data_IF_036213634251
#
_entry.id   IF_036213634251
#
_cell.length_a   1.000
_cell.length_b   1.000
_cell.length_c   1.000
_cell.angle_alpha   90.00
_cell.angle_beta   90.00
_cell.angle_gamma   90.00
#
_symmetry.space_group_name_H-M   'P 1'
#
loop_
_entity.id
_entity.type
_entity.pdbx_description
1 polymer ?
#
# COMPACT_ATOMS: atom_id res chain seq x y z
N UNK A 1 21.85 -8.10 -0.45
CA UNK A 1 20.57 -8.54 0.57
C UNK A 1 19.69 -7.59 0.29
N UNK A 2 17.74 -8.38 -0.45
CA UNK A 2 16.58 -7.28 -0.21
C UNK A 2 15.59 -7.56 0.48
N UNK A 3 14.87 -6.68 1.38
CA UNK A 3 13.99 -6.70 1.93
C UNK A 3 12.79 -6.18 0.78
N UNK A 4 11.88 -6.77 0.82
CA UNK A 4 10.70 -6.68 -0.45
C UNK A 4 9.83 -6.53 0.52
N UNK A 5 8.92 -5.38 0.59
CA UNK A 5 7.50 -4.97 1.44
C UNK A 5 6.76 -5.16 0.32
N UNK A 6 5.72 -6.71 0.37
CA UNK A 6 4.75 -6.91 -0.31
C UNK A 6 3.35 -6.37 0.30
N UNK A 7 2.98 -5.64 1.44
CA UNK A 7 1.88 -5.20 2.00
C UNK A 7 0.59 -5.05 0.93
N UNK A 8 1.64 -4.47 -0.30
CA UNK A 8 0.27 -3.71 -1.38
C UNK A 8 0.08 -4.87 -2.04
N UNK A 9 0.59 -5.85 -1.78
CA UNK A 9 0.44 -6.75 -3.68
C UNK A 9 -1.32 -7.46 -3.77
N UNK A 10 -2.13 -7.64 -2.75
CA UNK A 10 -3.47 -7.85 -2.96
C UNK A 10 -4.11 -7.02 -4.13
N UNK A 11 -3.86 -5.27 -4.24
CA UNK A 11 -3.94 -4.67 -5.27
C UNK A 11 -3.33 -4.31 -7.17
N UNK A 12 -2.55 -5.32 -6.98
CA UNK A 12 -1.41 -5.53 -7.95
C UNK A 12 -2.90 -5.85 -8.90
N UNK A 13 -3.10 -5.43 -10.31
CA UNK A 13 -3.84 -5.82 -11.13
C UNK A 13 -3.37 -6.44 -11.91
N UNK A 14 -2.09 -5.82 -12.69
CA UNK A 14 -1.12 -5.93 -14.29
C UNK A 14 -0.66 -7.36 -13.75
N UNK A 15 -0.86 -8.18 -14.98
CA UNK A 15 -0.17 -9.64 -15.03
C UNK A 15 1.38 -9.54 -15.31
N UNK A 16 2.34 -8.46 -15.40
CA UNK A 16 3.60 -8.15 -15.50
C UNK A 16 4.01 -7.83 -14.31
N UNK A 17 3.38 -7.47 -12.96
CA UNK A 17 3.90 -7.08 -11.64
C UNK A 17 4.00 -8.22 -10.72
N UNK A 18 5.23 -8.39 -10.86
CA UNK A 18 5.47 -9.72 -9.82
C UNK A 18 4.35 -9.61 -8.53
N UNK A 19 3.89 -10.63 -7.89
CA UNK A 19 3.38 -10.68 -6.34
C UNK A 19 4.15 -10.72 -5.46
N UNK A 20 5.42 -11.15 -5.61
CA UNK A 20 6.04 -11.80 -5.05
C UNK A 20 7.33 -11.93 -5.65
N UNK A 21 8.29 -11.34 -5.18
CA UNK A 21 9.74 -11.43 -5.26
C UNK A 21 10.46 -12.39 -4.76
N UNK A 22 9.64 -13.92 -5.31
CA UNK A 22 10.14 -15.36 -4.78
C UNK A 22 9.64 -15.61 -6.59
N UNK A 23 8.98 -15.05 -8.05
CA UNK A 23 8.89 -15.38 -9.01
C UNK A 23 10.21 -15.34 -9.24
N UNK A 24 10.75 -13.64 -8.90
CA UNK A 24 12.40 -13.59 -9.71
C UNK A 24 13.36 -14.53 -9.70
N UNK A 25 13.89 -15.02 -10.49
CA UNK A 25 14.84 -16.02 -10.35
C UNK A 25 16.51 -15.76 -9.41
N UNK A 26 16.54 -16.57 -8.49
CA UNK A 26 17.53 -16.39 -7.81
C UNK A 26 17.18 -15.86 -6.38
N UNK A 27 15.57 -15.28 -6.17
CA UNK A 27 15.37 -14.13 -4.90
C UNK A 27 15.35 -15.17 -3.82
N UNK A 28 15.16 -16.52 -3.73
CA UNK A 28 15.55 -17.23 -2.51
C UNK A 28 16.66 -17.35 -1.51
N UNK A 29 17.59 -16.72 -2.57
CA UNK A 29 19.21 -16.62 -1.94
C UNK A 29 19.71 -15.10 -1.94
N UNK A 30 18.87 -13.72 -1.91
CA UNK A 30 19.26 -12.79 -1.54
C UNK A 30 18.23 -11.76 -1.22
N UNK A 31 17.02 -12.32 -0.50
CA UNK A 31 15.55 -11.88 -0.57
C UNK A 31 14.86 -11.87 0.81
N UNK A 32 14.61 -11.68 1.45
CA UNK A 32 13.61 -11.29 2.55
C UNK A 32 12.07 -10.72 2.05
N UNK A 33 10.82 -11.40 2.72
CA UNK A 33 9.29 -10.92 1.93
C UNK A 33 8.94 -10.64 3.24
N UNK A 34 8.48 -9.05 2.92
CA UNK A 34 7.18 -8.97 4.34
C UNK A 34 6.05 -9.00 3.63
N UNK A 35 4.94 -9.40 4.53
CA UNK A 35 3.62 -9.44 4.82
C UNK A 35 2.60 -9.14 5.34
N UNK A 36 1.74 -8.30 4.67
CA UNK A 36 1.11 -7.37 5.53
C UNK A 36 -0.87 -7.84 5.49
N UNK A 37 -1.70 -8.01 6.49
CA UNK A 37 -2.77 -8.18 6.34
C UNK A 37 -3.63 -6.92 6.60
N UNK A 38 -3.07 -5.63 6.86
CA UNK A 38 -3.31 -4.76 7.51
C UNK A 38 -3.89 -3.68 6.17
N UNK A 39 -3.74 -4.24 5.04
CA UNK A 39 -4.51 -3.33 3.95
C UNK A 39 -5.18 -4.37 3.13
N UNK A 40 -4.43 -5.29 2.63
CA UNK A 40 -6.20 -6.48 2.45
C UNK A 40 -6.70 -6.94 3.08
N UNK A 41 -7.30 -7.14 4.35
CA UNK A 41 -7.79 -7.64 5.17
C UNK A 41 -8.29 -6.90 5.95
N UNK A 42 -7.97 -5.32 6.04
CA UNK A 42 -8.44 -4.81 6.69
C UNK A 42 -8.12 -4.92 8.59
N UNK A 43 -6.63 -5.40 8.64
CA UNK A 43 -5.88 -5.91 9.78
C UNK A 43 -5.70 -4.51 10.51
N UNK A 44 -5.65 -3.72 10.30
CA UNK A 44 -4.89 -2.39 11.17
C UNK A 44 -4.53 -2.42 12.06
N UNK A 45 -6.11 -2.32 12.73
CA UNK A 45 -6.14 -2.75 14.03
C UNK A 45 -5.75 -3.90 14.88
N UNK A 46 -6.00 -5.36 14.30
CA UNK A 46 -5.63 -6.39 14.65
C UNK A 46 -4.20 -6.86 14.59
N UNK A 47 -3.26 -6.38 13.83
CA UNK A 47 -2.17 -6.13 13.82
C UNK A 47 -1.66 -7.63 13.67
N UNK A 48 -1.20 -8.20 12.36
CA UNK A 48 -0.70 -8.91 11.29
C UNK A 48 -0.54 -9.10 10.65
N UNK A 49 0.89 -9.50 10.70
CA UNK A 49 1.88 -9.88 9.10
C UNK A 49 2.61 -10.89 9.45
N UNK A 50 3.29 -11.26 8.21
CA UNK A 50 4.66 -12.55 8.08
C UNK A 50 5.36 -12.16 7.44
N UNK A 51 6.72 -12.69 7.68
CA UNK A 51 7.98 -12.36 7.11
C UNK A 51 8.32 -13.99 6.26
N UNK A 52 8.76 -13.71 5.44
CA UNK A 52 9.57 -15.26 5.16
C UNK A 52 10.91 -14.90 4.48
N UNK A 53 11.39 -15.73 5.34
CA UNK A 53 12.81 -15.92 5.41
C UNK A 53 13.26 -17.93 4.42
N UNK A 54 13.64 -17.37 3.33
CA UNK A 54 14.15 -19.00 2.80
C UNK A 54 15.21 -19.15 3.76
N UNK A 55 15.16 -20.97 3.26
CA UNK A 55 15.66 -21.69 4.08
C UNK A 55 17.54 -21.17 3.14
N UNK A 56 17.47 -21.37 1.97
CA UNK A 56 18.39 -20.82 1.30
C UNK A 56 19.23 -19.54 1.09
N UNK A 57 18.40 -18.71 2.17
CA UNK A 57 19.19 -17.43 2.55
C UNK A 57 20.68 -17.00 3.64
N UNK A 58 21.44 -17.02 3.11
CA UNK A 58 22.86 -17.33 4.13
C UNK A 58 23.11 -15.82 3.52
N UNK A 59 24.33 -15.71 4.81
CA UNK A 59 25.42 -14.51 4.76
C UNK A 59 26.59 -15.40 5.53
N UNK A 60 27.19 -15.11 4.45
CA UNK A 60 28.46 -16.67 4.21
C UNK A 60 27.87 -18.02 5.03
N UNK A 61 28.34 -18.37 6.47
CA UNK A 61 27.91 -19.75 6.57
C UNK A 61 26.46 -19.98 7.31
N UNK A 62 26.45 -18.55 7.89
CA UNK A 62 25.18 -18.61 9.09
C UNK A 62 23.92 -18.49 7.99
N UNK A 63 22.89 -19.06 8.58
CA UNK A 63 21.75 -19.19 8.14
C UNK A 63 20.68 -17.94 8.68
N UNK A 64 20.31 -17.32 7.48
CA UNK A 64 19.28 -15.96 8.31
C UNK A 64 18.01 -16.64 8.66
N UNK A 65 17.51 -17.47 7.81
CA UNK A 65 16.61 -18.35 8.72
C UNK A 65 16.57 -18.83 10.00
N UNK A 66 17.55 -20.01 10.01
CA UNK A 66 17.73 -20.14 11.63
C UNK A 66 17.83 -19.11 12.83
N UNK A 67 18.56 -18.06 12.27
CA UNK A 67 18.83 -16.54 13.22
C UNK A 67 17.31 -15.83 13.49
N UNK A 68 16.44 -15.69 12.19
CA UNK A 68 15.03 -15.17 12.34
C UNK A 68 14.15 -15.94 13.03
N UNK A 69 14.18 -17.52 13.14
CA UNK A 69 13.58 -18.20 13.94
C UNK A 69 13.61 -18.03 15.48
N UNK A 70 14.87 -18.09 15.57
CA UNK A 70 15.53 -18.17 17.07
C UNK A 70 15.21 -16.53 17.73
N UNK A 71 15.21 -15.42 16.98
CA UNK A 71 14.88 -14.40 17.43
C UNK A 71 13.71 -14.18 17.40
N UNK A 72 12.71 -14.79 16.49
CA UNK A 72 11.33 -14.06 16.75
C UNK A 72 10.58 -15.35 17.51
N UNK A 73 11.24 -16.41 18.07
CA UNK A 73 10.97 -17.28 18.90
C UNK A 73 11.05 -16.64 20.43
N UNK A 74 12.14 -15.72 20.46
CA UNK A 74 12.77 -15.41 22.14
C UNK A 74 12.31 -14.18 22.12
N UNK A 75 12.39 -13.50 21.03
CA UNK A 75 12.02 -12.01 21.25
C UNK A 75 10.57 -11.67 21.66
N UNK A 76 9.64 -12.28 20.68
CA UNK A 76 8.29 -12.12 19.95
C UNK A 76 7.27 -12.95 20.81
N UNK A 77 7.22 -14.24 20.37
CA UNK A 77 6.86 -15.53 20.28
C UNK A 77 5.85 -15.79 19.34
N UNK A 78 5.43 -14.41 18.36
CA UNK A 78 4.56 -14.62 17.61
C UNK A 78 3.04 -14.00 18.01
N UNK A 79 2.42 -13.53 16.96
CA UNK A 79 0.78 -12.90 17.41
C UNK A 79 0.05 -13.47 17.70
N UNK A 80 -0.71 -13.25 18.46
CA UNK A 80 -2.37 -13.90 19.47
C UNK A 80 -3.04 -15.09 18.69
N UNK A 81 -2.76 -15.59 19.19
CA UNK A 81 -3.38 -17.07 18.87
C UNK A 81 -4.79 -16.77 17.77
N UNK A 82 -5.82 -16.12 18.72
CA UNK A 82 -7.01 -15.47 17.77
C UNK A 82 -6.70 -14.92 16.86
N UNK A 83 -5.51 -13.94 16.56
CA UNK A 83 -5.55 -13.18 15.41
C UNK A 83 -4.44 -14.12 13.91
N UNK A 84 -4.05 -14.85 14.72
CA UNK A 84 -3.37 -16.12 13.12
C UNK A 84 -4.58 -16.68 12.83
N UNK A 85 -5.44 -17.09 13.97
CA UNK A 85 -6.78 -17.96 12.96
C UNK A 85 -7.56 -17.10 12.17
N UNK A 86 -7.57 -15.84 12.66
CA UNK A 86 -8.64 -14.86 11.80
C UNK A 86 -7.60 -14.71 10.34
N UNK A 87 -6.21 -14.68 10.31
CA UNK A 87 -5.14 -14.31 9.12
C UNK A 87 -5.13 -15.69 8.76
N UNK A 88 -5.27 -17.27 9.12
CA UNK A 88 -5.55 -18.16 8.31
C UNK A 88 -7.08 -18.09 7.40
N UNK A 89 -8.08 -18.00 8.22
CA UNK A 89 -9.58 -17.72 7.54
C UNK A 89 -9.35 -16.65 6.21
N UNK A 90 -8.23 -15.91 5.72
CA UNK A 90 -8.26 -14.85 5.30
C UNK A 90 -8.38 -15.53 3.74
N UNK A 91 -7.46 -16.60 3.61
CA UNK A 91 -6.95 -17.59 3.13
C UNK A 91 -8.07 -18.42 2.64
N UNK A 92 -9.12 -18.75 3.39
CA UNK A 92 -10.53 -19.54 2.87
C UNK A 92 -10.95 -19.21 1.29
N UNK A 93 -11.62 -19.75 0.81
CA UNK A 93 -12.24 -18.92 0.09
C UNK A 93 -13.59 -18.19 0.05
N UNK A 94 -13.99 -18.16 0.84
CA UNK A 94 -15.24 -17.23 1.61
C UNK A 94 -14.12 -15.76 1.63
N UNK A 95 -12.94 -15.99 2.35
CA UNK A 95 -12.17 -15.13 2.89
C UNK A 95 -11.53 -14.40 1.53
N UNK A 96 -11.30 -15.16 0.82
CA UNK A 96 -10.63 -14.47 -0.50
C UNK A 96 -11.36 -13.94 -1.47
N UNK A 97 -12.82 -14.48 -1.39
CA UNK A 97 -13.75 -13.71 -2.18
C UNK A 97 -14.22 -12.31 -1.12
N UNK A 98 -14.07 -11.99 0.13
CA UNK A 98 -14.36 -10.93 0.73
C UNK A 98 -13.46 -9.87 0.51
N UNK A 99 -11.88 -10.49 0.48
CA UNK A 99 -11.10 -9.97 0.20
C UNK A 99 -10.84 -8.77 -1.34
N UNK A 100 -11.18 -9.92 -2.93
CA UNK A 100 -11.15 -9.50 -3.91
C UNK A 100 -12.69 -8.11 -3.88
N UNK A 101 -13.35 -8.46 -3.12
CA UNK A 101 -14.56 -7.48 -2.98
C UNK A 101 -14.29 -6.04 -2.64
N UNK A 102 -13.23 -6.41 -1.31
CA UNK A 102 -13.20 -5.52 -0.06
C UNK A 102 -11.84 -4.67 -1.25
N UNK A 103 -10.68 -4.96 -1.82
CA UNK A 103 -9.85 -4.67 -2.62
C UNK A 103 -10.61 -3.72 -3.95
N UNK A 104 -11.27 -4.25 -4.86
CA UNK A 104 -11.90 -4.05 -5.76
C UNK A 104 -12.92 -2.27 -5.56
N UNK A 105 -13.57 -2.35 -4.12
CA UNK A 105 -14.03 -0.90 -3.70
C UNK A 105 -12.90 -0.45 -3.41
N UNK A 106 -11.86 -0.27 -2.98
CA UNK A 106 -11.11 0.62 -2.98
C UNK A 106 -10.44 1.36 -4.36
N UNK A 107 -10.04 0.14 -5.32
CA UNK A 107 -9.60 0.58 -6.55
C UNK A 107 -10.82 0.97 -7.63
N UNK A 108 -11.92 0.64 -7.34
CA UNK A 108 -12.96 1.58 -7.94
C UNK A 108 -12.68 3.08 -7.30
N UNK A 109 -12.36 3.37 -6.04
CA UNK A 109 -12.32 4.76 -5.54
C UNK A 109 -11.09 5.14 -5.93
N UNK A 110 -9.84 4.75 -6.59
CA UNK A 110 -8.65 5.02 -7.05
C UNK A 110 -8.86 5.57 -8.89
N UNK A 111 -9.59 4.46 -9.05
CA UNK A 111 -9.75 5.09 -10.26
C UNK A 111 -10.98 6.33 -10.85
N UNK A 112 -11.86 6.65 -9.80
CA UNK A 112 -12.37 7.75 -9.87
C UNK A 112 -11.49 8.90 -9.61
N UNK A 113 -10.58 9.14 -8.76
CA UNK A 113 -9.99 9.57 -8.34
C UNK A 113 -9.14 10.21 -9.49
N UNK A 114 -8.02 8.82 -9.95
CA UNK A 114 -7.26 9.34 -11.11
C UNK A 114 -8.11 9.24 -12.04
N UNK A 115 -8.54 9.27 -13.20
CA UNK A 115 -9.98 9.93 -14.29
C UNK A 115 -10.25 11.10 -13.70
N UNK A 116 -10.87 11.61 -12.51
CA UNK A 116 -11.42 12.94 -11.91
C UNK A 116 -10.14 13.92 -12.79
N UNK A 117 -8.75 13.31 -11.87
CA UNK A 117 -7.74 14.45 -12.36
C UNK A 117 -6.67 14.70 -13.56
N UNK A 118 -7.30 13.69 -14.19
CA UNK A 118 -6.24 13.28 -15.57
C UNK A 118 -6.98 14.21 -16.11
N UNK A 119 -8.51 14.19 -16.17
CA UNK A 119 -9.50 14.80 -16.99
C UNK A 119 -10.02 16.24 -16.74
N UNK A 120 -8.94 17.00 -15.64
CA UNK A 120 -8.97 18.32 -15.55
C UNK A 120 -7.71 19.26 -15.86
N UNK A 121 -6.93 17.72 -16.59
CA UNK A 121 -5.54 18.23 -16.74
C UNK A 121 -4.73 18.05 -15.82
N UNK A 122 -4.51 17.24 -14.87
CA UNK A 122 -3.14 17.12 -13.93
C UNK A 122 -2.77 16.21 -14.41
N UNK A 123 -0.96 16.11 -13.91
CA UNK A 123 -0.23 14.90 -13.73
C UNK A 123 -0.12 14.06 -12.62
N UNK A 124 -0.81 13.00 -12.64
CA UNK A 124 -1.38 11.69 -12.06
C UNK A 124 -0.23 10.87 -11.99
N UNK A 125 0.15 9.95 -11.54
CA UNK A 125 0.44 8.58 -11.11
C UNK A 125 0.22 7.95 -10.14
N UNK A 126 0.19 5.96 -10.33
CA UNK A 126 -0.21 5.44 -9.20
C UNK A 126 -1.69 4.77 -9.30
N UNK A 127 -2.43 4.34 -8.53
CA UNK A 127 -3.90 4.25 -8.36
C UNK A 127 -4.28 3.18 -9.55
N UNK A 128 -3.24 2.29 -10.17
CA UNK A 128 -3.74 0.86 -10.74
C UNK A 128 -3.12 -0.43 -10.13
N UNK A 129 -1.82 -0.53 -9.31
CA UNK A 129 -1.39 -1.77 -8.55
C UNK A 129 -1.53 -1.49 -6.62
N UNK A 130 -1.80 -0.02 -6.68
CA UNK A 130 -1.68 0.40 -5.25
C UNK A 130 -2.99 2.03 -5.13
N UNK A 131 -3.64 1.80 -3.60
CA UNK A 131 -4.82 2.54 -3.57
C UNK A 131 -4.44 3.91 -3.22
N UNK A 132 -3.29 4.20 -4.00
CA UNK A 132 -2.17 5.75 -4.12
C UNK A 132 -2.38 6.35 -5.29
N UNK A 133 -2.56 7.60 -4.90
CA UNK A 133 -2.35 8.16 -6.33
C UNK A 133 -1.40 9.43 -5.85
N UNK A 134 -0.48 9.85 -6.77
CA UNK A 134 0.26 10.99 -6.87
C UNK A 134 -0.06 11.70 -7.42
N UNK A 135 -0.36 13.23 -7.32
CA UNK A 135 -0.11 14.35 -7.61
C UNK A 135 0.61 15.54 -8.22
N UNK A 136 1.03 15.99 -9.09
CA UNK A 136 2.00 17.15 -9.14
C UNK A 136 1.47 18.06 -9.12
N UNK A 137 1.72 18.85 -7.96
CA UNK A 137 1.15 19.92 -7.70
C UNK A 137 0.92 21.19 -8.92
N UNK A 138 0.09 21.53 -8.94
CA UNK A 138 -0.37 22.82 -9.83
C UNK A 138 0.53 24.19 -9.52
N UNK A 139 0.90 24.93 -10.34
CA UNK A 139 1.50 26.17 -10.66
C UNK A 139 3.08 25.83 -9.84
N UNK A 140 3.60 25.03 -9.76
CA UNK A 140 4.94 25.27 -9.07
C UNK A 140 4.23 25.32 -7.56
N UNK A 141 3.07 24.97 -6.89
CA UNK A 141 3.13 25.19 -5.48
C UNK A 141 4.20 24.07 -4.93
N UNK A 142 4.30 24.18 -3.36
CA UNK A 142 5.17 23.60 -2.53
C UNK A 142 3.96 22.65 -2.35
N UNK A 143 4.57 21.34 -1.48
CA UNK A 143 3.68 20.55 -1.27
C UNK A 143 2.78 20.81 -0.32
N UNK A 144 3.14 21.52 1.13
CA UNK A 144 2.76 22.40 1.74
C UNK A 144 1.97 23.76 1.17
N UNK A 145 2.08 24.50 0.68
CA UNK A 145 1.01 25.38 -0.07
C UNK A 145 -0.32 24.73 -0.50
N UNK A 146 -0.30 23.20 -1.12
CA UNK A 146 -0.94 22.54 -2.01
C UNK A 146 -1.52 22.29 -0.99
N UNK A 147 -1.47 21.72 -0.11
CA UNK A 147 -2.00 21.17 1.44
C UNK A 147 -3.21 22.27 1.89
N UNK A 148 -2.56 23.03 2.11
CA UNK A 148 -3.19 24.09 2.82
C UNK A 148 -4.37 24.75 2.30
N UNK A 149 -3.68 25.04 0.40
CA UNK A 149 -4.94 25.39 -0.53
C UNK A 149 -6.06 24.35 -0.44
N UNK A 150 -5.79 23.31 -0.35
CA UNK A 150 -6.98 21.92 -0.43
C UNK A 150 -7.72 22.56 0.74
N UNK A 151 -7.09 21.95 2.08
CA UNK A 151 -7.68 22.07 2.97
C UNK A 151 -8.44 23.07 3.29
N UNK A 152 -8.13 24.65 2.43
CA UNK A 152 -9.15 25.73 2.92
C UNK A 152 -10.08 25.50 2.07
N UNK A 153 -9.51 25.62 0.67
CA UNK A 153 -10.87 25.70 -0.45
C UNK A 153 -11.81 24.84 -1.08
N UNK A 154 -10.86 23.42 -0.45
CA UNK A 154 -12.29 22.20 -1.02
C UNK A 154 -12.43 21.57 0.59
N UNK A 155 -12.04 21.89 1.57
CA UNK A 155 -12.18 20.88 2.63
C UNK A 155 -11.57 19.65 2.69
N UNK A 156 -10.67 18.79 1.53
CA UNK A 156 -9.56 17.92 1.28
C UNK A 156 -8.53 17.85 1.95
N UNK A 157 -8.50 16.57 2.87
CA UNK A 157 -6.48 16.19 3.51
C UNK A 157 -6.36 15.36 2.52
N UNK A 158 -4.92 15.26 2.32
CA UNK A 158 -4.47 14.13 1.80
C UNK A 158 -2.90 14.62 2.39
N UNK A 159 -2.14 13.53 1.78
CA UNK A 159 -0.85 13.92 2.68
C UNK A 159 0.23 14.77 1.31
N UNK A 160 1.20 15.80 1.84
CA UNK A 160 2.01 16.19 1.11
C UNK A 160 3.34 15.80 0.84
N UNK A 161 3.44 15.22 -0.47
CA UNK A 161 4.67 14.76 -0.81
C UNK A 161 6.10 15.15 -0.30
N UNK A 162 6.49 16.15 0.01
CA UNK A 162 7.55 16.52 0.69
C UNK A 162 7.64 15.59 2.09
N UNK A 163 6.74 15.14 2.91
CA UNK A 163 6.58 14.12 4.00
C UNK A 163 7.20 12.96 3.72
N UNK A 164 7.41 12.75 2.23
CA UNK A 164 8.68 11.19 1.97
C UNK A 164 9.87 11.52 1.55
N UNK A 165 10.81 12.71 1.98
CA UNK A 165 11.51 13.22 1.55
C UNK A 165 11.67 14.43 0.78
N UNK A 166 13.00 15.04 0.19
CA UNK A 166 12.92 15.90 -0.78
C UNK A 166 12.61 15.43 -2.06
N UNK A 167 12.55 14.21 -2.66
CA UNK A 167 12.33 14.00 -4.06
C UNK A 167 10.69 13.88 -4.08
N UNK A 168 9.68 14.32 -3.28
CA UNK A 168 8.53 14.35 -2.83
C UNK A 168 7.88 15.61 -3.38
N UNK A 169 8.72 16.45 -3.06
CA UNK A 169 8.50 17.88 -2.76
C UNK A 169 7.94 18.21 -4.47
N UNK A 170 6.93 19.25 -4.29
CA UNK A 170 6.02 19.35 -5.63
C UNK A 170 5.04 18.27 -6.32
N UNK A 171 4.73 17.36 -4.90
CA UNK A 171 3.86 16.33 -5.44
C UNK A 171 3.21 16.21 -4.11
N UNK A 172 1.86 15.28 -3.99
CA UNK A 172 1.03 15.54 -2.96
C UNK A 172 0.30 13.87 -3.46
N UNK A 173 0.08 13.17 -1.84
CA UNK A 173 -0.13 11.82 -2.12
C UNK A 173 -2.00 11.68 -2.08
N UNK A 174 -2.90 11.54 -2.86
CA UNK A 174 -4.20 11.12 -2.19
C UNK A 174 -4.24 9.28 -1.92
N UNK A 175 -5.44 9.20 -1.23
CA UNK A 175 -5.60 8.14 -0.74
C UNK A 175 -6.82 7.03 -1.21
N UNK A 176 -7.50 6.17 -1.78
CA UNK A 176 -8.78 5.48 -2.09
C UNK A 176 -9.03 5.00 -1.15
N UNK A 177 -8.83 4.48 0.83
CA UNK A 177 -9.42 4.33 1.97
C UNK A 177 -11.01 4.81 2.45
N UNK A 178 -11.21 5.57 1.73
CA UNK A 178 -12.64 6.31 1.87
C UNK A 178 -13.73 5.83 1.06
N UNK A 179 -14.99 6.43 1.68
CA UNK A 179 -16.01 5.65 0.96
C UNK A 179 -16.34 6.39 -0.95
N UNK A 180 -16.69 5.47 -1.27
CA UNK A 180 -17.21 5.99 -2.68
C UNK A 180 -17.67 7.05 -2.68
N UNK A 181 -19.08 7.31 -1.62
CA UNK A 181 -19.47 8.95 -1.98
C UNK A 181 -18.93 9.87 -1.29
N UNK A 182 -18.07 9.79 -0.39
CA UNK A 182 -16.49 10.77 0.09
C UNK A 182 -16.08 10.96 -1.11
N UNK A 183 -15.65 9.96 -1.86
CA UNK A 183 -14.60 10.12 -2.80
C UNK A 183 -15.21 10.69 -4.08
N UNK A 184 -16.25 10.76 -4.72
CA UNK A 184 -16.99 11.70 -5.55
C UNK A 184 -16.97 13.11 -5.13
N UNK A 185 -17.33 13.21 -3.62
CA UNK A 185 -17.96 14.43 -3.49
C UNK A 185 -16.36 15.22 -3.30
N UNK A 186 -15.05 14.61 -2.82
CA UNK A 186 -13.91 15.67 -2.60
C UNK A 186 -13.65 15.63 -4.03
N UNK A 187 -13.68 14.98 -4.82
CA UNK A 187 -13.47 15.09 -6.26
C UNK A 187 -13.84 15.89 -7.20
N UNK A 188 -15.64 16.25 -6.58
CA UNK A 188 -16.21 17.32 -7.38
C UNK A 188 -15.77 18.73 -6.47
N UNK A 189 -15.54 18.64 -5.66
CA UNK A 189 -14.97 19.65 -4.16
C UNK A 189 -13.71 20.17 -5.04
N UNK A 190 -12.80 19.16 -4.96
CA UNK A 190 -11.01 19.71 -5.75
C UNK A 190 -11.24 20.35 -6.57
N UNK A 191 -11.88 19.87 -8.66
CA UNK A 191 -12.06 19.90 -9.37
C UNK A 191 -12.62 21.61 -9.66
N UNK A 192 -13.38 21.96 -8.67
CA UNK A 192 -14.10 23.03 -8.74
C UNK A 192 -13.20 24.44 -8.29
N UNK A 193 -11.86 24.03 -7.57
CA UNK A 193 -11.20 24.91 -7.11
C UNK A 193 -9.76 24.56 -7.43
N UNK A 194 -9.21 23.33 -7.88
CA UNK A 194 -8.09 23.43 -8.81
C UNK A 194 -8.58 23.84 -9.96
#
# INVERSE_FOLDING_TARGET
MIIYDAAYEAYISEDDVAHSIYECEGAKTCAIELRSFSKNAGFTGVRLGFTVVPKELKCGDVSLNAMWARRHGTKFNGAPYIVQRAGEAVYSDAGKAQLKEQVGYYMKNAKAIKEGLTKAGYTVFGGVNAPYIWLKTPDQMTSWDFFDYLLENANVVGTPGSGFGPSGEGYFRLTAFGTYENTLAAMELSLIHI
#
